data_IF_464888259060
#
_entry.id   IF_464888259060
#
_cell.length_a   1.000
_cell.length_b   1.000
_cell.length_c   1.000
_cell.angle_alpha   90.00
_cell.angle_beta   90.00
_cell.angle_gamma   90.00
#
_symmetry.space_group_name_H-M   'P 1'
#
loop_
_entity.id
_entity.type
_entity.pdbx_description
1 polymer ?
#
# COMPACT_ATOMS: atom_id res chain seq x y z
N UNK A 1 0.35 -20.97 -15.00
CA UNK A 1 -1.30 -20.48 -14.83
C UNK A 1 -1.90 -20.14 -15.70
N UNK A 2 -3.18 -21.01 -15.86
CA UNK A 2 -3.69 -20.39 -17.16
C UNK A 2 -5.43 -20.14 -16.20
N UNK A 3 -5.55 -19.21 -16.52
CA UNK A 3 -7.21 -18.23 -16.23
C UNK A 3 -7.89 -18.85 -17.04
N UNK A 4 -8.83 -18.99 -16.42
CA UNK A 4 -10.09 -19.60 -17.07
C UNK A 4 -11.06 -17.98 -17.64
N UNK A 5 -10.73 -17.15 -17.80
CA UNK A 5 -11.09 -16.56 -18.10
C UNK A 5 -9.34 -14.94 -18.59
N UNK A 6 -9.23 -14.85 -19.86
CA UNK A 6 -8.06 -14.12 -19.89
C UNK A 6 -8.64 -12.80 -20.29
N UNK A 7 -7.87 -11.85 -19.54
CA UNK A 7 -7.74 -10.65 -19.66
C UNK A 7 -7.24 -9.91 -21.09
N UNK A 8 -8.48 -9.26 -21.61
CA UNK A 8 -8.61 -8.77 -22.93
C UNK A 8 -7.53 -7.62 -23.19
N UNK A 9 -7.68 -6.60 -22.08
CA UNK A 9 -7.01 -5.68 -22.36
C UNK A 9 -5.46 -5.24 -21.60
N UNK A 10 -5.02 -6.68 -20.81
CA UNK A 10 -3.63 -7.20 -20.60
C UNK A 10 -3.66 -8.42 -20.56
N UNK A 11 -2.99 -8.72 -21.47
CA UNK A 11 -2.44 -10.16 -21.84
C UNK A 11 -1.47 -10.98 -20.92
N UNK A 12 -0.94 -9.70 -19.59
CA UNK A 12 0.09 -9.83 -19.16
C UNK A 12 -0.50 -10.31 -17.15
N UNK A 13 -1.94 -9.54 -17.31
CA UNK A 13 -3.00 -9.81 -16.07
C UNK A 13 -2.85 -11.29 -15.28
N UNK A 14 -2.14 -11.35 -14.44
CA UNK A 14 -2.78 -12.32 -13.12
C UNK A 14 -2.99 -11.86 -11.74
N UNK A 15 -4.33 -12.14 -11.49
CA UNK A 15 -4.85 -11.85 -10.16
C UNK A 15 -3.69 -12.64 -9.13
N UNK A 16 -3.31 -11.43 -8.47
CA UNK A 16 -2.59 -11.55 -6.87
C UNK A 16 -2.64 -12.97 -6.37
N UNK A 17 -3.85 -13.16 -5.71
CA UNK A 17 -4.31 -14.04 -4.87
C UNK A 17 -3.84 -15.55 -5.94
N UNK A 18 -3.85 -15.45 -7.26
CA UNK A 18 -3.51 -17.07 -7.80
C UNK A 18 -1.72 -16.90 -8.01
N UNK A 19 -1.50 -15.86 -8.25
CA UNK A 19 0.09 -15.70 -8.08
C UNK A 19 0.99 -15.74 -6.31
N UNK A 20 -0.13 -15.79 -5.68
CA UNK A 20 0.33 -16.19 -4.11
C UNK A 20 0.28 -17.22 -3.53
N UNK A 21 -0.65 -17.91 -4.38
CA UNK A 21 -1.29 -19.23 -4.60
C UNK A 21 0.05 -20.54 -4.86
N UNK A 22 0.21 -19.90 -6.43
CA UNK A 22 1.00 -20.68 -7.32
C UNK A 22 2.45 -20.10 -6.71
N UNK A 23 2.96 -19.40 -5.89
CA UNK A 23 3.84 -19.52 -5.60
C UNK A 23 4.49 -20.02 -3.87
N UNK A 24 3.26 -20.24 -3.43
CA UNK A 24 3.65 -21.16 -2.22
C UNK A 24 3.62 -22.57 -2.51
N UNK A 25 2.38 -22.77 -3.45
CA UNK A 25 2.64 -24.30 -3.47
C UNK A 25 4.19 -24.46 -4.04
N UNK A 26 4.51 -23.98 -4.75
CA UNK A 26 6.00 -24.09 -5.73
C UNK A 26 6.61 -24.07 -4.52
N UNK A 27 6.81 -23.32 -3.39
CA UNK A 27 8.05 -23.03 -2.60
C UNK A 27 7.93 -23.54 -1.11
N UNK A 28 6.73 -25.05 -1.46
CA UNK A 28 6.00 -25.39 -0.43
C UNK A 28 7.05 -26.33 0.29
N UNK A 29 8.28 -27.03 -0.32
CA UNK A 29 8.95 -28.00 0.37
C UNK A 29 10.63 -27.42 0.24
N UNK A 30 10.98 -26.44 -0.91
CA UNK A 30 12.40 -26.49 -1.59
C UNK A 30 12.43 -24.54 -1.59
N UNK A 31 11.64 -23.66 -0.89
CA UNK A 31 11.23 -22.32 -0.31
C UNK A 31 12.18 -21.79 0.16
N UNK A 32 12.59 -20.64 0.51
CA UNK A 32 12.94 -19.91 1.49
C UNK A 32 11.88 -18.79 2.45
N UNK A 33 11.86 -18.67 3.86
CA UNK A 33 10.95 -17.45 4.27
C UNK A 33 11.81 -16.31 4.04
N UNK A 34 10.45 -15.39 3.72
CA UNK A 34 11.02 -13.84 3.61
C UNK A 34 9.72 -12.80 4.03
N UNK A 35 10.47 -11.87 4.46
CA UNK A 35 9.21 -10.83 5.35
C UNK A 35 9.59 -9.97 4.77
N UNK A 36 8.59 -9.25 4.25
CA UNK A 36 8.45 -7.86 3.77
C UNK A 36 7.64 -6.56 4.28
N UNK A 37 8.41 -5.84 4.43
CA UNK A 37 7.44 -4.52 5.68
C UNK A 37 7.51 -3.58 4.94
N UNK A 38 6.40 -2.61 5.09
CA UNK A 38 6.47 -1.09 5.22
C UNK A 38 6.39 -0.20 6.15
N UNK A 39 7.38 0.29 6.39
CA UNK A 39 7.49 1.10 7.87
C UNK A 39 7.15 2.89 7.30
N UNK A 40 6.20 3.47 8.04
CA UNK A 40 5.75 4.55 8.15
C UNK A 40 6.04 5.52 9.23
N UNK A 41 5.74 6.44 9.89
CA UNK A 41 5.74 7.36 11.01
C UNK A 41 5.61 6.90 11.88
N UNK A 42 6.08 7.09 13.42
CA UNK A 42 6.58 6.74 14.34
C UNK A 42 6.69 5.35 14.70
N UNK A 43 6.94 4.67 13.41
CA UNK A 43 7.54 3.23 13.79
C UNK A 43 6.58 2.31 13.22
N UNK A 44 5.68 2.56 12.80
CA UNK A 44 4.50 1.93 12.07
C UNK A 44 4.46 1.05 11.15
N UNK A 45 4.78 -0.18 11.19
CA UNK A 45 4.91 -1.04 10.45
C UNK A 45 4.33 -2.04 10.26
N UNK A 46 3.64 -2.32 8.55
CA UNK A 46 3.22 -3.36 8.00
C UNK A 46 3.74 -4.72 7.55
N UNK A 47 3.63 -5.65 7.76
CA UNK A 47 4.69 -6.90 7.80
C UNK A 47 3.63 -7.96 6.58
N UNK A 48 4.49 -8.61 5.41
CA UNK A 48 3.40 -9.41 4.88
C UNK A 48 5.05 -10.52 4.90
N UNK A 49 4.07 -11.65 5.41
CA UNK A 49 4.96 -13.04 5.60
C UNK A 49 4.73 -13.81 4.06
N UNK A 50 6.14 -14.52 3.41
CA UNK A 50 5.66 -15.53 2.71
C UNK A 50 6.78 -15.87 2.25
N UNK A 51 6.88 -16.94 0.80
CA UNK A 51 7.54 -17.96 0.86
C UNK A 51 8.36 -17.41 -0.89
N UNK A 52 9.44 -17.53 -1.02
CA UNK A 52 9.62 -17.76 -2.30
C UNK A 52 10.61 -18.76 -2.73
N UNK A 53 11.39 -18.69 -3.90
CA UNK A 53 12.55 -20.08 -4.54
C UNK A 53 13.94 -19.46 -3.67
N UNK A 54 14.48 -20.49 -3.36
CA UNK A 54 16.10 -19.92 -2.58
C UNK A 54 16.89 -19.37 -3.92
N UNK A 55 17.33 -18.21 -3.58
CA UNK A 55 18.38 -17.73 -3.67
C UNK A 55 18.90 -18.33 -4.65
N UNK A 56 19.47 -18.03 -6.07
CA UNK A 56 20.52 -19.03 -6.23
C UNK A 56 19.85 -19.92 -7.26
N UNK A 57 19.39 -20.50 -7.09
CA UNK A 57 18.04 -21.39 -7.87
C UNK A 57 17.87 -21.47 -9.59
N UNK A 58 17.97 -20.01 -10.12
CA UNK A 58 17.55 -19.60 -11.31
C UNK A 58 15.86 -19.04 -11.42
N UNK A 59 15.67 -18.78 -10.16
CA UNK A 59 14.37 -18.05 -10.16
C UNK A 59 14.43 -16.93 -9.88
N UNK A 60 15.41 -16.04 -10.20
CA UNK A 60 15.52 -14.32 -9.36
C UNK A 60 14.80 -13.61 -9.99
N UNK A 61 14.55 -13.64 -11.49
CA UNK A 61 13.40 -12.96 -11.62
C UNK A 61 11.51 -13.66 -11.37
N UNK A 62 11.44 -14.85 -11.11
CA UNK A 62 9.76 -14.79 -10.93
C UNK A 62 10.09 -14.38 -9.26
N UNK A 63 11.32 -14.03 -8.89
CA UNK A 63 11.41 -13.56 -7.17
C UNK A 63 10.92 -12.50 -7.01
N UNK A 64 11.80 -11.79 -7.99
CA UNK A 64 12.10 -10.49 -8.10
C UNK A 64 10.33 -10.06 -8.31
N UNK A 65 9.60 -10.10 -9.01
CA UNK A 65 8.59 -9.91 -9.75
C UNK A 65 7.20 -10.08 -9.05
N UNK A 66 7.69 -11.11 -8.02
CA UNK A 66 6.61 -11.59 -7.25
C UNK A 66 6.44 -10.33 -5.89
N UNK A 67 8.14 -10.27 -5.43
CA UNK A 67 8.23 -9.54 -4.38
C UNK A 67 8.66 -8.44 -4.55
N UNK A 68 8.33 -7.84 -5.62
CA UNK A 68 7.99 -6.03 -6.43
C UNK A 68 6.15 -5.75 -6.37
N UNK A 69 5.31 -6.53 -6.66
CA UNK A 69 4.48 -6.44 -7.02
C UNK A 69 3.85 -6.40 -5.31
N UNK A 70 4.19 -6.84 -4.13
CA UNK A 70 4.04 -7.24 -2.80
C UNK A 70 4.47 -6.07 -2.06
N UNK A 71 5.75 -5.51 -2.52
CA UNK A 71 6.18 -4.00 -1.95
C UNK A 71 5.17 -3.29 -2.83
N UNK A 72 4.94 -3.11 -3.86
CA UNK A 72 3.97 -1.68 -4.34
C UNK A 72 2.98 -1.88 -3.48
N UNK A 73 1.99 -2.89 -3.38
CA UNK A 73 0.93 -2.94 -2.70
C UNK A 73 1.17 -2.66 -1.35
N UNK A 74 1.84 -3.00 -0.77
CA UNK A 74 2.66 -2.32 0.58
C UNK A 74 2.17 -1.07 0.96
N UNK A 75 3.43 -0.26 -0.03
CA UNK A 75 2.98 1.00 0.25
C UNK A 75 1.78 1.47 -0.22
N UNK A 76 0.57 1.20 -1.29
CA UNK A 76 -0.13 1.77 -1.42
C UNK A 76 -1.02 1.42 -0.81
N UNK A 77 -1.65 0.32 -0.16
CA UNK A 77 -2.19 0.32 1.10
C UNK A 77 -2.26 0.76 2.01
N UNK A 78 -1.22 0.46 2.59
CA UNK A 78 -0.54 0.38 4.16
C UNK A 78 -0.32 2.01 4.09
N UNK A 79 0.79 2.49 3.31
CA UNK A 79 1.58 3.51 3.15
C UNK A 79 3.13 3.01 3.57
N UNK A 80 4.11 4.21 3.67
CA UNK A 80 5.45 3.83 3.95
C UNK A 80 6.37 4.80 2.98
N UNK A 81 7.54 4.90 3.98
CA UNK A 81 8.78 5.79 3.22
C UNK A 81 10.03 4.46 3.42
N UNK A 82 9.77 3.22 3.88
CA UNK A 82 10.69 2.49 3.86
C UNK A 82 10.45 1.29 3.87
N UNK A 83 10.88 0.56 3.18
CA UNK A 83 10.69 -1.39 2.56
C UNK A 83 12.13 -1.60 3.64
N UNK A 84 11.34 -2.96 4.13
CA UNK A 84 12.43 -3.44 4.54
C UNK A 84 11.88 -5.49 3.88
N UNK A 85 13.37 -6.05 3.79
CA UNK A 85 12.66 -7.07 3.12
C UNK A 85 14.20 -7.45 3.91
N UNK A 86 13.58 -9.05 4.43
CA UNK A 86 14.26 -10.01 5.28
C UNK A 86 14.27 -11.27 4.70
N UNK A 87 15.60 -12.21 4.99
CA UNK A 87 15.40 -13.77 4.55
C UNK A 87 15.87 -13.81 3.08
N UNK A 88 16.39 -12.49 1.85
CA UNK A 88 16.29 -12.85 0.96
C UNK A 88 17.64 -11.73 0.56
N UNK A 89 18.75 -11.80 0.83
CA UNK A 89 19.99 -10.40 -0.01
C UNK A 89 19.33 -10.13 -1.79
N UNK A 90 19.29 -11.14 -2.27
CA UNK A 90 19.02 -11.17 -3.83
C UNK A 90 17.80 -9.83 -4.19
N UNK A 91 16.91 -10.74 -3.15
CA UNK A 91 15.49 -9.94 -3.72
C UNK A 91 15.99 -8.57 -3.34
N UNK A 92 16.51 -8.51 -2.04
CA UNK A 92 17.33 -6.90 -1.29
C UNK A 92 17.51 -6.39 -2.13
N UNK A 93 18.37 -6.66 -3.25
CA UNK A 93 19.36 -5.90 -4.02
C UNK A 93 18.51 -5.31 -4.96
N UNK A 94 17.91 -5.56 -5.47
CA UNK A 94 16.99 -6.01 -6.52
C UNK A 94 15.87 -4.62 -6.45
N UNK A 95 14.99 -4.85 -4.96
CA UNK A 95 14.49 -3.81 -4.52
C UNK A 95 15.05 -2.38 -4.61
N UNK A 96 16.43 -2.38 -3.87
CA UNK A 96 16.98 -1.07 -3.96
C UNK A 96 17.46 -0.81 -4.99
N UNK A 97 17.56 -1.21 -6.63
CA UNK A 97 18.15 -0.72 -7.45
C UNK A 97 16.47 -0.47 -8.35
N UNK A 98 15.50 -0.87 -7.70
CA UNK A 98 13.93 -1.02 -8.55
C UNK A 98 13.34 0.40 -7.63
N UNK A 99 13.82 0.89 -6.52
CA UNK A 99 13.25 1.62 -5.81
C UNK A 99 14.01 2.61 -5.23
N UNK A 100 14.58 3.31 -6.36
CA UNK A 100 15.53 4.39 -5.84
C UNK A 100 15.12 5.57 -6.94
N UNK A 101 15.76 6.48 -7.13
CA UNK A 101 16.15 7.72 -8.28
C UNK A 101 15.95 7.32 -9.18
N UNK A 102 15.36 6.94 -10.61
CA UNK A 102 15.84 7.12 -11.93
C UNK A 102 15.35 5.15 -11.95
N UNK A 103 15.06 4.47 -10.91
CA UNK A 103 14.29 2.93 -11.16
C UNK A 103 13.42 2.85 -11.52
N UNK A 104 12.56 1.66 -11.79
CA UNK A 104 11.81 1.06 -12.27
C UNK A 104 10.39 1.96 -11.72
N UNK A 105 11.11 2.04 -10.14
CA UNK A 105 9.89 2.58 -9.36
C UNK A 105 10.31 4.12 -8.56
N UNK A 106 10.59 5.28 -9.57
CA UNK A 106 10.90 6.41 -8.99
C UNK A 106 9.93 7.16 -8.70
N UNK A 107 8.71 6.85 -9.24
CA UNK A 107 7.50 7.37 -9.53
C UNK A 107 6.93 7.15 -7.92
N UNK A 108 6.82 6.05 -7.47
CA UNK A 108 6.62 5.54 -5.98
C UNK A 108 7.56 6.40 -5.09
N UNK A 109 8.76 5.90 -5.01
CA UNK A 109 9.60 6.48 -4.07
C UNK A 109 9.26 8.23 -3.83
N UNK A 110 9.40 8.85 -5.20
CA UNK A 110 9.36 10.66 -4.24
C UNK A 110 8.07 10.65 -4.41
N UNK A 111 6.81 9.91 -4.20
CA UNK A 111 5.41 10.30 -4.25
C UNK A 111 5.29 9.91 -2.82
N UNK A 112 5.69 8.82 -2.39
CA UNK A 112 6.00 8.27 -0.78
C UNK A 112 6.92 9.40 0.07
N UNK A 113 8.20 9.43 -0.62
CA UNK A 113 9.01 10.90 -0.27
C UNK A 113 7.74 12.36 -0.11
N UNK A 114 7.22 13.17 -0.83
CA UNK A 114 6.44 13.76 -0.46
C UNK A 114 5.40 13.54 0.57
N UNK A 115 4.85 12.63 0.32
CA UNK A 115 3.94 12.24 1.56
C UNK A 115 3.95 12.11 2.63
N UNK A 116 5.55 11.76 2.98
CA UNK A 116 5.83 11.45 4.57
C UNK A 116 6.74 12.10 5.10
N UNK A 117 7.14 13.40 4.09
CA UNK A 117 8.17 14.14 4.46
C UNK A 117 9.48 13.63 5.00
N UNK A 118 9.67 12.18 4.19
CA UNK A 118 11.13 11.75 4.84
C UNK A 118 11.21 10.91 3.78
N UNK A 119 13.06 10.55 3.75
CA UNK A 119 13.48 10.30 2.55
C UNK A 119 13.26 8.74 2.30
N UNK A 120 12.96 8.02 1.38
CA UNK A 120 12.91 6.69 1.09
C UNK A 120 13.94 6.17 1.03
N UNK A 121 13.81 4.21 2.04
CA UNK A 121 14.78 3.76 1.73
C UNK A 121 14.56 2.25 1.93
N UNK A 122 15.12 1.23 1.28
CA UNK A 122 15.36 -0.20 1.12
C UNK A 122 16.41 -0.57 2.43
N UNK A 123 16.17 -1.31 3.03
CA UNK A 123 16.72 -2.27 3.93
C UNK A 123 15.96 -3.48 3.46
N UNK A 124 18.07 -4.33 3.35
CA UNK A 124 17.92 -5.68 3.58
C UNK A 124 18.34 -6.32 5.08
N UNK A 125 17.87 -7.69 5.54
CA UNK A 125 18.19 -7.81 6.78
C UNK A 125 17.94 -9.23 6.55
N UNK A 126 18.49 -10.00 7.84
CA UNK A 126 18.16 -11.38 8.12
C UNK A 126 16.59 -11.66 8.78
N UNK A 127 16.19 -12.99 8.71
CA UNK A 127 15.10 -13.02 9.12
C UNK A 127 14.83 -12.96 10.81
N UNK A 128 16.33 -13.17 11.72
CA UNK A 128 15.96 -13.47 12.88
C UNK A 128 15.79 -11.29 13.22
N UNK A 129 15.82 -10.59 12.69
CA UNK A 129 15.85 -8.86 12.48
C UNK A 129 14.86 -8.48 11.93
N UNK A 130 13.96 -9.27 11.33
CA UNK A 130 12.57 -9.04 10.65
C UNK A 130 12.02 -7.98 11.56
N UNK A 131 11.34 -7.13 10.91
CA UNK A 131 10.04 -6.56 11.47
C UNK A 131 9.06 -7.26 12.38
N UNK A 132 8.55 -6.89 13.58
CA UNK A 132 6.95 -7.27 13.65
C UNK A 132 6.07 -6.25 13.14
N UNK A 133 4.61 -6.74 13.24
CA UNK A 133 3.79 -5.71 12.91
C UNK A 133 3.42 -5.18 14.39
N UNK A 134 3.52 -3.86 13.85
CA UNK A 134 3.23 -2.97 14.47
C UNK A 134 2.50 -1.71 14.20
N UNK A 135 0.60 -1.43 14.58
CA UNK A 135 -0.27 -0.51 14.61
C UNK A 135 -0.57 0.23 15.88
N UNK A 136 -1.39 1.38 15.28
CA UNK A 136 -2.06 2.19 16.24
C UNK A 136 -3.48 2.01 16.27
N UNK A 137 -4.21 1.11 15.40
CA UNK A 137 -5.51 1.43 15.05
C UNK A 137 -6.46 1.13 16.25
N UNK A 138 -6.76 2.35 16.57
CA UNK A 138 -7.60 2.42 17.69
C UNK A 138 -8.99 2.80 17.12
N UNK A 139 -10.33 1.75 17.56
CA UNK A 139 -11.55 2.32 17.28
C UNK A 139 -12.17 3.44 17.48
N UNK A 140 -12.16 4.41 16.21
CA UNK A 140 -12.70 5.52 16.98
C UNK A 140 -14.11 6.05 16.11
N UNK A 141 -14.68 4.70 15.96
CA UNK A 141 -16.34 5.04 15.20
C UNK A 141 -17.04 4.66 16.48
N UNK A 142 -18.73 4.65 15.99
CA UNK A 142 -19.20 4.50 17.03
C UNK A 142 -19.77 5.26 18.13
N UNK A 143 -19.15 6.34 18.57
CA UNK A 143 -19.47 7.54 18.97
C UNK A 143 -20.90 8.05 18.28
N UNK A 144 -21.65 8.10 18.79
CA UNK A 144 -23.28 8.90 18.04
C UNK A 144 -23.55 9.60 19.45
N UNK A 145 -23.11 9.59 20.50
CA UNK A 145 -23.44 10.58 21.94
C UNK A 145 -23.61 12.01 21.62
N UNK A 146 -24.26 12.75 22.00
CA UNK A 146 -23.81 14.69 21.21
C UNK A 146 -24.11 14.45 19.97
N UNK A 147 -23.35 16.05 19.98
CA UNK A 147 -23.66 16.61 18.30
C UNK A 147 -22.45 16.25 17.57
N UNK A 148 -22.36 16.24 16.78
CA UNK A 148 -21.96 15.45 15.64
C UNK A 148 -21.64 16.36 13.95
N UNK A 149 -20.72 16.82 13.48
CA UNK A 149 -20.87 17.53 12.35
C UNK A 149 -20.15 16.34 11.33
N UNK A 150 -20.71 15.91 10.25
CA UNK A 150 -19.78 15.25 9.28
C UNK A 150 -19.66 15.98 7.95
N UNK A 151 -18.77 16.30 7.11
CA UNK A 151 -18.55 16.74 5.96
C UNK A 151 -17.46 16.08 4.97
N UNK A 152 -17.86 15.85 4.01
CA UNK A 152 -17.21 15.52 2.91
C UNK A 152 -16.66 16.67 1.31
N UNK A 153 -15.87 16.48 1.34
CA UNK A 153 -15.49 17.15 0.43
C UNK A 153 -14.92 16.16 -0.92
N UNK A 154 -15.75 16.11 -1.49
CA UNK A 154 -15.58 15.03 -2.86
C UNK A 154 -14.81 16.08 -3.99
N UNK A 155 -14.77 15.46 -5.28
CA UNK A 155 -13.86 15.75 -6.59
C UNK A 155 -15.44 16.42 -7.09
N UNK A 156 -16.63 16.24 -6.90
CA UNK A 156 -17.85 16.65 -7.81
C UNK A 156 -19.31 17.01 -7.17
N UNK A 157 -18.96 16.96 -5.54
CA UNK A 157 -20.29 17.20 -4.92
C UNK A 157 -18.78 17.56 -3.97
N UNK A 158 -19.88 18.09 -2.72
CA UNK A 158 -19.74 18.35 -1.33
C UNK A 158 -20.65 18.08 -0.27
N UNK A 159 -20.65 17.37 0.89
CA UNK A 159 -21.96 16.35 1.51
C UNK A 159 -21.55 16.99 2.85
N UNK A 160 -22.32 17.50 3.63
CA UNK A 160 -22.56 17.76 4.95
C UNK A 160 -23.50 17.35 6.05
N UNK A 161 -23.37 16.69 7.23
CA UNK A 161 -24.42 16.27 8.06
C UNK A 161 -24.43 16.64 9.54
N UNK A 162 -25.27 16.84 9.58
CA UNK A 162 -25.73 16.97 11.39
C UNK A 162 -26.01 15.92 12.27
N UNK A 163 -26.10 15.04 12.55
CA UNK A 163 -26.25 14.29 13.85
C UNK A 163 -26.36 14.83 15.29
N UNK A 164 -27.32 14.23 16.24
CA UNK A 164 -27.56 14.49 17.70
C UNK A 164 -27.67 13.20 18.03
N UNK A 165 -27.19 12.51 18.86
CA UNK A 165 -27.88 11.27 19.31
C UNK A 165 -27.65 10.41 18.67
N UNK A 166 -26.95 10.38 17.35
CA UNK A 166 -27.35 9.40 16.55
C UNK A 166 -28.33 9.70 14.98
N UNK A 167 -29.11 10.68 15.43
CA UNK A 167 -30.10 10.59 14.58
C UNK A 167 -29.50 11.84 13.68
N UNK A 168 -29.95 11.99 12.74
CA UNK A 168 -29.51 12.95 11.28
C UNK A 168 -30.64 14.31 11.13
N UNK A 169 -30.33 14.92 12.04
CA UNK A 169 -31.33 16.16 12.06
C UNK A 169 -31.00 17.29 10.55
N UNK A 170 -30.16 17.32 10.28
CA UNK A 170 -29.57 17.90 8.82
C UNK A 170 -28.91 16.81 8.05
N UNK A 171 -29.08 16.98 6.68
CA UNK A 171 -28.03 16.64 5.48
C UNK A 171 -28.43 17.65 4.10
N UNK A 172 -27.36 17.88 3.48
CA UNK A 172 -27.15 18.89 2.54
C UNK A 172 -25.98 18.20 1.20
N UNK A 173 -26.35 17.93 -0.15
CA UNK A 173 -25.17 17.55 -0.68
C UNK A 173 -25.43 18.59 -1.96
N UNK A 174 -24.44 19.33 -2.26
CA UNK A 174 -24.31 20.41 -3.21
C UNK A 174 -23.21 19.61 -4.22
N UNK A 175 -23.68 20.05 -5.84
CA UNK A 175 -22.67 19.82 -6.42
C UNK A 175 -21.81 20.71 -6.75
N UNK A 176 -20.45 20.30 -6.92
CA UNK A 176 -19.06 21.20 -7.32
C UNK A 176 -18.16 20.68 -7.69
N UNK A 177 -17.57 21.74 -8.55
CA UNK A 177 -16.33 21.46 -9.40
C UNK A 177 -14.90 22.44 -8.78
N UNK A 178 -14.43 21.58 -8.01
CA UNK A 178 -13.03 22.75 -7.51
C UNK A 178 -11.83 22.43 -8.12
N UNK A 179 -12.06 21.55 -8.91
CA UNK A 179 -10.51 21.27 -10.16
C UNK A 179 -10.99 22.19 -11.36
N UNK A 180 -12.19 22.85 -10.84
CA UNK A 180 -12.73 23.95 -12.65
C UNK A 180 -12.31 25.11 -11.94
N UNK A 181 -11.95 25.42 -10.57
CA UNK A 181 -12.22 26.63 -10.03
C UNK A 181 -10.90 27.15 -9.69
N UNK A 182 -10.30 28.13 -10.20
CA UNK A 182 -9.16 28.83 -10.10
C UNK A 182 -8.94 29.52 -8.99
N UNK A 183 -9.78 29.93 -8.30
CA UNK A 183 -10.10 30.93 -7.02
C UNK A 183 -9.89 29.90 -5.73
N UNK A 184 -8.93 29.58 -5.04
CA UNK A 184 -8.50 28.64 -3.66
C UNK A 184 -9.51 29.00 -2.58
N UNK A 185 -10.12 30.10 -2.74
CA UNK A 185 -10.53 30.59 -1.42
C UNK A 185 -11.98 30.76 -2.06
N UNK A 186 -11.97 30.74 -3.08
CA UNK A 186 -14.08 30.36 -3.91
C UNK A 186 -13.87 28.65 -3.58
N UNK A 187 -13.17 27.76 -3.11
CA UNK A 187 -13.78 26.49 -2.81
C UNK A 187 -14.05 26.23 -1.57
N UNK A 188 -13.68 26.96 -1.01
CA UNK A 188 -14.52 26.97 0.38
C UNK A 188 -15.54 27.65 0.88
N UNK A 189 -15.76 27.89 0.04
CA UNK A 189 -17.40 29.16 0.27
C UNK A 189 -18.13 28.82 -0.31
N UNK A 190 -18.22 27.85 -1.21
CA UNK A 190 -19.48 27.81 -2.73
C UNK A 190 -20.23 26.37 -1.88
#
# INVERSE_FOLDING_TARGET
MELKVKAKLDAGFAPMALVCKEMREATKENGQDVVIAAERNKGYTTVYKTRIYKDGTGHDDENNAFIDRIAKTLLWVAGGYKLIIAGSEQVGDYLKRTYCYGGTRDFDVRFMERVYEEKFEVISTDLAHAPEDKSSAQPVGRHLDGCRIGFDAGGSDRKVSAVIDGETVYSEEVVWFPKLNSDQIGRAHV
#
